data_IF_262187093617
#
_entry.id   IF_262187093617
#
_cell.length_a   1.000
_cell.length_b   1.000
_cell.length_c   1.000
_cell.angle_alpha   90.00
_cell.angle_beta   90.00
_cell.angle_gamma   90.00
#
_symmetry.space_group_name_H-M   'P 1'
#
loop_
_entity.id
_entity.type
_entity.pdbx_description
1 polymer ?
#
# COMPACT_ATOMS: atom_id res chain seq x y z
N UNK A 1 -12.61 -31.60 2.70
CA UNK A 1 -13.22 -32.20 1.70
C UNK A 1 -12.69 -32.52 0.29
N UNK A 2 -12.22 -33.19 -0.40
CA UNK A 2 -11.34 -33.19 -1.39
C UNK A 2 -10.97 -31.97 -2.13
N UNK A 3 -9.48 -32.09 -1.92
CA UNK A 3 -8.84 -30.77 -2.60
C UNK A 3 -9.16 -30.72 -4.25
N UNK A 4 -9.75 -29.65 -4.87
CA UNK A 4 -10.01 -29.50 -6.09
C UNK A 4 -8.78 -29.06 -6.72
N UNK A 5 -8.46 -29.60 -8.34
CA UNK A 5 -7.22 -29.37 -9.30
C UNK A 5 -7.56 -27.89 -9.24
N UNK A 6 -5.93 -27.28 -9.41
CA UNK A 6 -5.65 -26.14 -9.92
C UNK A 6 -6.03 -25.73 -11.50
N UNK A 7 -5.61 -26.66 -12.10
CA UNK A 7 -5.76 -27.53 -13.60
C UNK A 7 -7.71 -27.00 -13.80
N UNK A 8 -8.30 -27.29 -13.11
CA UNK A 8 -9.66 -27.14 -12.94
C UNK A 8 -10.18 -26.29 -12.71
N UNK A 9 -10.07 -25.55 -11.82
CA UNK A 9 -10.33 -24.21 -11.67
C UNK A 9 -10.42 -23.19 -12.54
N UNK A 10 -8.41 -23.19 -12.78
CA UNK A 10 -8.06 -22.18 -13.89
C UNK A 10 -9.38 -21.84 -15.33
N UNK A 11 -9.74 -23.23 -15.57
CA UNK A 11 -10.46 -23.16 -16.90
C UNK A 11 -11.96 -22.55 -16.24
N UNK A 12 -12.69 -22.31 -15.17
CA UNK A 12 -13.37 -22.03 -14.81
C UNK A 12 -13.81 -20.17 -14.91
N UNK A 13 -12.37 -19.67 -14.78
CA UNK A 13 -11.88 -18.21 -14.79
C UNK A 13 -13.10 -17.54 -15.37
N UNK A 14 -13.43 -17.78 -16.34
CA UNK A 14 -13.94 -17.00 -17.32
C UNK A 14 -15.72 -17.11 -16.64
N UNK A 15 -16.25 -17.96 -16.77
CA UNK A 15 -17.22 -18.14 -16.20
C UNK A 15 -17.84 -17.93 -14.93
N UNK A 16 -16.49 -17.82 -13.74
CA UNK A 16 -16.96 -17.11 -12.79
C UNK A 16 -17.01 -15.43 -12.54
N UNK A 17 -16.32 -15.32 -13.62
CA UNK A 17 -16.28 -14.14 -14.16
C UNK A 17 -17.65 -13.11 -14.52
N UNK A 18 -18.18 -14.04 -15.29
CA UNK A 18 -19.19 -13.82 -15.82
C UNK A 18 -20.63 -14.30 -15.07
N UNK A 19 -20.55 -15.15 -14.40
CA UNK A 19 -21.68 -15.11 -13.30
C UNK A 19 -21.80 -14.25 -12.44
N UNK A 20 -20.75 -14.09 -11.64
CA UNK A 20 -20.14 -12.83 -10.63
C UNK A 20 -20.70 -11.33 -11.30
N UNK A 21 -20.54 -11.17 -12.37
CA UNK A 21 -20.79 -9.72 -13.05
C UNK A 21 -22.00 -9.81 -13.15
N UNK A 22 -22.70 -10.77 -13.62
CA UNK A 22 -24.47 -10.90 -13.74
C UNK A 22 -25.31 -10.81 -12.65
N UNK A 23 -24.88 -11.41 -11.58
CA UNK A 23 -24.94 -11.70 -10.61
C UNK A 23 -25.43 -10.21 -9.49
N UNK A 24 -24.32 -9.16 -9.35
CA UNK A 24 -23.85 -8.75 -8.50
C UNK A 24 -23.88 -9.06 -7.36
N UNK A 25 -23.87 -8.26 -6.09
CA UNK A 25 -23.79 -7.97 -4.81
C UNK A 25 -24.89 -8.01 -4.08
N UNK A 26 -24.64 -8.14 -2.73
CA UNK A 26 -25.96 -7.82 -1.53
C UNK A 26 -26.23 -6.59 -1.03
N UNK A 27 -24.77 -6.22 -0.97
CA UNK A 27 -24.90 -4.33 -0.41
C UNK A 27 -23.49 -4.28 -0.91
N UNK A 28 -23.47 -2.36 -0.91
CA UNK A 28 -22.36 -1.82 -0.68
C UNK A 28 -22.47 -0.37 -0.12
N UNK A 29 -21.52 0.35 0.53
CA UNK A 29 -21.50 1.47 1.09
C UNK A 29 -21.72 2.43 -0.39
N UNK A 30 -22.19 3.90 0.56
CA UNK A 30 -21.80 4.85 -0.67
C UNK A 30 -20.40 5.31 -0.57
N UNK A 31 -20.28 6.57 -0.98
CA UNK A 31 -18.83 7.47 -1.43
C UNK A 31 -18.19 8.11 -0.11
N UNK A 32 -19.22 8.78 0.81
CA UNK A 32 -19.01 9.48 1.62
C UNK A 32 -18.59 8.39 3.03
N UNK A 33 -19.19 6.97 3.20
CA UNK A 33 -19.12 5.82 4.37
C UNK A 33 -17.54 5.21 4.25
N UNK A 34 -17.10 5.07 2.16
CA UNK A 34 -15.71 5.24 2.31
C UNK A 34 -14.54 5.94 2.47
N UNK A 35 -15.22 7.15 3.07
CA UNK A 35 -14.10 8.18 2.82
C UNK A 35 -13.58 8.21 4.43
N UNK A 36 -12.07 8.27 4.72
CA UNK A 36 -10.69 8.48 5.60
C UNK A 36 -9.68 7.48 5.42
N UNK A 37 -8.45 7.56 6.37
CA UNK A 37 -7.87 6.60 6.70
C UNK A 37 -8.40 5.43 6.47
N UNK A 38 -7.77 4.09 5.83
CA UNK A 38 -7.87 2.65 5.81
C UNK A 38 -6.75 2.09 5.91
N UNK A 39 -7.08 1.00 6.76
CA UNK A 39 -5.98 -0.52 6.43
C UNK A 39 -7.17 -1.70 5.64
N UNK A 40 -6.26 -2.47 4.64
CA UNK A 40 -6.98 -2.95 3.53
C UNK A 40 -5.90 -4.69 4.23
N UNK A 41 -6.93 -5.38 4.98
CA UNK A 41 -6.56 -6.51 5.84
C UNK A 41 -6.76 -7.88 4.82
N UNK A 42 -5.51 -8.53 4.29
CA UNK A 42 -5.78 -9.64 3.56
C UNK A 42 -4.25 -10.76 3.74
N UNK A 43 -4.15 -12.12 3.54
CA UNK A 43 -2.87 -12.88 3.56
C UNK A 43 -2.82 -13.65 2.82
N UNK A 44 -2.08 -13.98 1.74
CA UNK A 44 -1.40 -14.83 1.19
C UNK A 44 -1.65 -14.47 -0.52
N UNK A 45 -2.68 -14.92 -1.16
CA UNK A 45 -3.33 -14.03 -2.70
C UNK A 45 -4.03 -13.27 -1.98
N UNK A 46 -5.23 -13.20 -0.84
CA UNK A 46 -6.12 -11.87 -0.42
C UNK A 46 -5.34 -10.70 -0.27
N UNK A 47 -4.07 -10.78 0.15
CA UNK A 47 -3.37 -9.18 -0.21
C UNK A 47 -3.18 -8.77 -1.53
N UNK A 48 -3.20 -9.52 -2.39
CA UNK A 48 -3.58 -8.84 -3.72
C UNK A 48 -4.66 -7.65 -4.17
N UNK A 49 -5.71 -8.36 -3.21
CA UNK A 49 -6.78 -7.80 -3.49
C UNK A 49 -6.99 -6.72 -2.26
N UNK A 50 -6.00 -6.69 -1.29
CA UNK A 50 -5.95 -5.38 -0.14
C UNK A 50 -5.13 -4.59 -0.71
N UNK A 51 -4.01 -4.85 -1.82
CA UNK A 51 -3.27 -3.84 -2.41
C UNK A 51 -4.17 -3.03 -3.66
N UNK A 52 -4.87 -3.83 -4.14
CA UNK A 52 -5.79 -3.63 -5.83
C UNK A 52 -6.96 -2.20 -4.67
N UNK A 53 -7.36 -2.94 -3.74
CA UNK A 53 -8.40 -2.00 -3.02
C UNK A 53 -7.74 -0.31 -2.10
N UNK A 54 -6.48 -0.61 -1.79
CA UNK A 54 -5.51 0.32 -1.85
C UNK A 54 -5.58 1.36 -2.91
N UNK A 55 -5.25 0.83 -4.04
CA UNK A 55 -5.10 1.74 -5.29
C UNK A 55 -6.36 2.51 -5.60
N UNK A 56 -7.50 1.53 -5.13
CA UNK A 56 -8.76 2.21 -5.81
C UNK A 56 -9.11 3.26 -4.86
N UNK A 57 -8.53 3.01 -3.74
CA UNK A 57 -9.35 4.29 -2.46
C UNK A 57 -8.37 5.38 -2.50
N UNK A 58 -6.99 5.24 -3.26
CA UNK A 58 -6.20 6.74 -3.26
C UNK A 58 -6.80 7.16 -4.48
N UNK A 59 -6.79 6.51 -6.10
CA UNK A 59 -7.11 6.64 -6.66
C UNK A 59 -8.06 7.83 -6.74
N UNK A 60 -9.52 7.26 -6.27
CA UNK A 60 -10.61 8.24 -5.82
C UNK A 60 -10.63 9.28 -4.97
N UNK A 61 -9.30 9.54 -4.40
CA UNK A 61 -9.25 10.03 -3.19
C UNK A 61 -10.12 10.32 -2.25
N UNK A 62 -10.53 9.01 -1.88
CA UNK A 62 -10.97 8.56 -0.73
C UNK A 62 -10.07 8.86 0.72
N UNK A 63 -8.85 8.84 1.11
CA UNK A 63 -8.56 8.87 1.37
C UNK A 63 -6.64 8.03 1.70
N UNK A 64 -5.88 8.48 2.39
CA UNK A 64 -4.56 7.26 2.68
C UNK A 64 -4.77 5.96 3.33
N UNK A 65 -4.36 4.80 2.32
CA UNK A 65 -5.15 3.56 2.53
C UNK A 65 -3.24 2.56 2.57
N UNK A 66 -3.60 1.41 3.34
CA UNK A 66 -2.41 0.88 3.92
C UNK A 66 -2.77 -0.98 3.25
N UNK A 67 -1.99 -1.28 2.20
CA UNK A 67 -2.50 -2.78 1.94
C UNK A 67 -1.21 -3.62 3.66
N UNK A 68 -2.15 -4.43 4.08
CA UNK A 68 -1.24 -4.87 5.26
C UNK A 68 -1.66 -6.06 5.51
N UNK A 69 -0.79 -7.08 6.45
CA UNK A 69 -1.35 -8.56 7.10
C UNK A 69 -2.17 -9.08 7.82
N UNK A 70 -2.98 -9.35 8.79
CA UNK A 70 -3.38 -9.71 9.98
C UNK A 70 -2.96 -9.60 10.74
N UNK A 71 -1.25 -9.80 10.68
CA UNK A 71 -0.47 -9.93 11.74
C UNK A 71 0.51 -8.20 11.93
N UNK A 72 0.54 -7.34 11.13
CA UNK A 72 0.50 -6.14 10.87
C UNK A 72 -0.48 -5.24 11.43
N UNK A 73 -1.45 -5.80 11.18
CA UNK A 73 -2.75 -5.42 11.73
C UNK A 73 -2.91 -5.04 13.24
N UNK A 74 -2.82 -6.64 13.88
CA UNK A 74 -2.83 -6.84 15.44
C UNK A 74 -1.60 -6.01 15.99
N UNK A 75 -0.33 -5.45 15.20
CA UNK A 75 0.99 -4.72 16.01
C UNK A 75 0.65 -3.19 15.47
N UNK A 76 -0.24 -2.96 14.82
CA UNK A 76 -0.36 -1.32 15.02
C UNK A 76 -1.20 -0.77 16.18
N UNK A 77 -0.72 0.30 17.02
CA UNK A 77 -1.36 1.29 17.75
C UNK A 77 -2.30 2.32 16.92
N UNK A 78 -2.53 2.09 15.50
CA UNK A 78 -3.19 3.68 14.64
C UNK A 78 -4.64 2.89 14.53
N UNK A 79 -5.52 3.67 15.02
CA UNK A 79 -6.89 3.18 14.43
C UNK A 79 -7.32 3.71 13.25
N UNK A 80 -7.56 3.11 12.19
CA UNK A 80 -7.98 3.77 10.71
C UNK A 80 -9.15 4.15 10.74
N UNK A 81 -9.65 5.20 10.39
CA UNK A 81 -11.95 4.81 9.88
C UNK A 81 -12.25 3.62 9.43
N UNK A 82 -11.51 2.65 8.63
CA UNK A 82 -12.30 1.49 7.92
C UNK A 82 -11.17 0.27 7.82
N UNK A 83 -11.80 -0.56 7.85
CA UNK A 83 -11.10 -1.65 8.09
C UNK A 83 -11.89 -2.30 6.75
N UNK A 84 -10.96 -2.63 5.53
CA UNK A 84 -11.71 -4.01 4.81
C UNK A 84 -10.70 -4.95 4.45
N UNK A 85 -11.37 -5.93 4.75
CA UNK A 85 -11.15 -7.30 4.96
C UNK A 85 -11.67 -8.18 3.63
N UNK A 86 -10.33 -8.79 3.70
CA UNK A 86 -10.59 -10.03 2.32
C UNK A 86 -10.14 -11.09 2.95
N UNK A 87 -11.44 -11.71 2.67
CA UNK A 87 -11.47 -13.59 2.87
C UNK A 87 -12.07 -14.57 2.99
N UNK A 88 -12.37 -15.09 1.45
CA UNK A 88 -13.27 -15.94 0.33
C UNK A 88 -13.91 -16.57 1.60
N UNK A 89 -13.02 -17.44 2.23
CA UNK A 89 -14.06 -18.56 3.20
C UNK A 89 -14.64 -17.81 4.59
N UNK A 90 -13.95 -16.96 5.19
CA UNK A 90 -14.28 -16.58 6.19
C UNK A 90 -14.31 -17.03 7.68
N UNK A 91 -13.10 -18.23 7.65
CA UNK A 91 -12.90 -19.34 8.49
C UNK A 91 -11.29 -18.43 9.71
N UNK A 92 -10.89 -18.02 8.88
CA UNK A 92 -9.06 -17.84 9.18
C UNK A 92 -9.37 -16.94 10.98
N UNK A 93 -8.60 -17.90 11.52
CA UNK A 93 -9.02 -17.08 12.97
C UNK A 93 -8.31 -15.67 12.90
N UNK A 94 -7.01 -15.19 12.20
CA UNK A 94 -6.24 -14.33 12.07
C UNK A 94 -7.21 -12.96 11.72
N UNK A 95 -8.31 -13.17 10.65
CA UNK A 95 -9.27 -12.45 9.98
C UNK A 95 -10.59 -12.15 11.05
N UNK A 96 -10.75 -13.20 11.68
CA UNK A 96 -11.64 -12.55 12.82
C UNK A 96 -11.32 -12.44 13.82
N UNK A 97 -9.92 -12.22 14.11
CA UNK A 97 -9.75 -11.32 15.48
C UNK A 97 -9.47 -10.33 14.85
N UNK A 98 -8.91 -9.69 13.12
CA UNK A 98 -8.88 -8.40 13.00
C UNK A 98 -10.58 -7.51 12.86
N UNK A 99 -11.18 -8.30 12.65
CA UNK A 99 -12.66 -7.87 12.76
C UNK A 99 -13.02 -7.62 14.70
N UNK A 100 -12.62 -8.42 14.95
CA UNK A 100 -13.01 -7.90 16.76
C UNK A 100 -12.53 -6.87 17.18
N UNK A 101 -11.36 -6.99 16.77
CA UNK A 101 -10.17 -5.57 17.08
C UNK A 101 -10.72 -4.58 16.27
N UNK A 102 -10.73 -4.15 14.89
CA UNK A 102 -11.68 -3.34 14.28
C UNK A 102 -13.00 -2.89 15.01
N UNK A 103 -13.97 -3.70 15.23
CA UNK A 103 -14.80 -3.63 15.88
C UNK A 103 -14.43 -2.66 17.59
N UNK A 104 -13.44 -3.36 18.58
CA UNK A 104 -13.22 -2.93 19.49
C UNK A 104 -12.58 -1.43 19.29
N UNK A 105 -12.39 -0.94 18.62
CA UNK A 105 -11.43 0.44 17.91
C UNK A 105 -13.11 1.30 17.21
N UNK A 106 -14.15 0.93 17.33
CA UNK A 106 -15.15 1.58 16.22
C UNK A 106 -15.04 1.71 14.73
N UNK A 107 -13.90 0.85 14.69
CA UNK A 107 -13.73 1.46 13.02
C UNK A 107 -15.15 0.80 12.26
N UNK A 108 -15.09 1.85 11.25
CA UNK A 108 -16.03 1.10 10.00
C UNK A 108 -15.35 -0.15 9.43
N UNK A 109 -16.73 -1.37 9.03
CA UNK A 109 -16.29 -2.15 8.77
C UNK A 109 -16.07 -2.82 7.23
N UNK A 110 -15.28 -2.99 5.94
CA UNK A 110 -16.41 -3.44 4.87
C UNK A 110 -15.56 -4.79 4.37
N UNK A 111 -16.15 -5.91 4.26
CA UNK A 111 -16.07 -7.37 3.83
C UNK A 111 -16.36 -7.95 2.93
N UNK A 112 -15.15 -8.18 1.99
CA UNK A 112 -15.15 -8.96 0.89
C UNK A 112 -15.09 -10.44 1.38
N UNK A 113 -16.56 -11.12 0.77
CA UNK A 113 -16.09 -12.63 0.97
C UNK A 113 -17.04 -13.67 -0.12
N UNK A 114 -17.09 -14.34 -0.55
CA UNK A 114 -17.38 -15.31 -1.46
C UNK A 114 -18.31 -16.63 -0.60
N UNK A 115 -18.36 -16.67 0.57
CA UNK A 115 -19.31 -17.47 1.29
C UNK A 115 -20.35 -16.87 2.24
N UNK A 116 -21.59 -16.26 1.97
CA UNK A 116 -22.91 -16.10 2.66
C UNK A 116 -22.71 -16.26 3.84
N UNK A 117 -22.80 -17.36 4.26
CA UNK A 117 -22.81 -17.79 5.90
C UNK A 117 -21.00 -18.72 6.34
N UNK A 118 -21.06 -17.98 6.98
CA UNK A 118 -18.98 -17.72 7.77
C UNK A 118 -19.41 -17.75 8.92
N UNK A 119 -18.40 -17.78 9.67
CA UNK A 119 -18.11 -17.46 11.17
C UNK A 119 -17.66 -15.45 10.76
N UNK A 120 -17.61 -15.31 9.99
CA UNK A 120 -16.93 -13.61 9.55
C UNK A 120 -18.35 -13.10 9.08
N UNK A 121 -19.39 -13.72 8.79
CA UNK A 121 -20.57 -13.20 8.05
C UNK A 121 -21.09 -12.90 9.47
N UNK A 122 -21.41 -14.35 10.05
CA UNK A 122 -22.15 -13.77 11.64
C UNK A 122 -21.51 -12.90 12.59
N UNK A 123 -20.18 -12.61 12.53
CA UNK A 123 -19.41 -11.39 13.47
C UNK A 123 -20.21 -10.32 12.80
N UNK A 124 -20.44 -9.91 11.60
CA UNK A 124 -21.15 -8.83 11.00
C UNK A 124 -22.19 -8.67 11.45
N UNK A 125 -22.95 -9.58 11.56
CA UNK A 125 -24.16 -9.36 12.19
C UNK A 125 -24.38 -8.92 13.22
N UNK A 126 -23.06 -8.61 14.21
CA UNK A 126 -22.92 -8.13 15.61
C UNK A 126 -22.59 -6.78 15.64
N UNK A 127 -22.48 -5.77 14.33
CA UNK A 127 -22.05 -4.78 14.33
C UNK A 127 -22.66 -4.52 12.88
N UNK A 128 -24.50 -4.05 13.08
CA UNK A 128 -24.84 -3.95 11.75
C UNK A 128 -24.75 -2.84 11.17
N UNK A 129 -24.84 -1.50 12.17
CA UNK A 129 -24.42 -0.05 11.72
C UNK A 129 -23.45 -0.02 11.22
N UNK A 130 -21.99 -0.53 11.43
CA UNK A 130 -20.52 0.27 10.93
C UNK A 130 -19.98 -1.22 9.90
N UNK A 131 -20.77 -2.33 9.53
CA UNK A 131 -20.17 -3.13 9.23
C UNK A 131 -21.11 -3.43 7.48
N UNK A 132 -20.62 -3.61 6.41
CA UNK A 132 -21.00 -3.80 4.93
C UNK A 132 -20.18 -5.18 4.94
N UNK A 133 -21.10 -6.20 4.38
CA UNK A 133 -20.94 -6.97 3.61
C UNK A 133 -21.29 -7.45 1.70
N UNK A 134 -19.95 -7.35 1.17
CA UNK A 134 -19.85 -7.78 -0.30
C UNK A 134 -19.73 -9.26 -0.49
N UNK A 135 -20.77 -9.65 -0.60
CA UNK A 135 -21.09 -11.60 -1.48
C UNK A 135 -21.76 -11.27 -2.32
N UNK A 136 -20.88 -12.14 -3.32
CA UNK A 136 -22.03 -12.47 -4.85
C UNK A 136 -22.98 -13.43 -4.66
N UNK A 137 -23.91 -12.76 -5.29
CA UNK A 137 -25.70 -13.17 -4.96
C UNK A 137 -25.71 -14.39 -5.86
N UNK A 138 -24.92 -14.95 -6.24
CA UNK A 138 -24.45 -16.72 -7.05
C UNK A 138 -23.47 -17.38 -6.01
N UNK A 139 -23.64 -18.65 -6.34
CA UNK A 139 -22.84 -19.62 -5.46
C UNK A 139 -21.20 -19.78 -6.52
N UNK A 140 -20.50 -19.15 -6.05
CA UNK A 140 -18.91 -19.43 -6.90
C UNK A 140 -18.81 -20.78 -6.42
N UNK A 141 -17.97 -21.43 -7.56
CA UNK A 141 -17.35 -22.41 -7.83
C UNK A 141 -15.93 -22.35 -6.19
N UNK A 142 -16.01 -23.43 -5.22
CA UNK A 142 -14.71 -23.86 -4.74
C UNK A 142 -13.14 -23.39 -4.52
N UNK A 143 -12.57 -23.38 -4.06
CA UNK A 143 -11.14 -22.85 -4.29
C UNK A 143 -10.62 -24.67 -4.10
N UNK A 144 -9.58 -24.98 -4.46
CA UNK A 144 -8.74 -25.95 -3.78
C UNK A 144 -7.92 -25.47 -2.80
N UNK A 145 -6.61 -25.38 -2.57
CA UNK A 145 -5.49 -24.89 -1.77
C UNK A 145 -4.89 -23.94 -1.94
N UNK A 146 -4.30 -23.72 -3.50
CA UNK A 146 -4.33 -22.20 -4.24
C UNK A 146 -5.79 -21.30 -4.62
N UNK A 147 -5.84 -20.49 -4.02
CA UNK A 147 -7.05 -19.48 -4.51
C UNK A 147 -7.43 -19.35 -5.94
N UNK A 148 -8.46 -19.61 -6.91
CA UNK A 148 -8.21 -18.73 -8.27
C UNK A 148 -10.11 -18.09 -8.41
N UNK A 149 -11.24 -18.95 -7.95
CA UNK A 149 -12.33 -18.84 -8.68
C UNK A 149 -12.63 -17.92 -7.49
N UNK A 150 -12.33 -17.80 -6.31
CA UNK A 150 -13.01 -16.26 -5.24
C UNK A 150 -11.70 -15.34 -5.12
N UNK A 151 -10.89 -15.17 -6.13
CA UNK A 151 -9.60 -14.07 -5.83
C UNK A 151 -10.60 -13.31 -7.28
N UNK A 152 -11.34 -14.15 -8.35
CA UNK A 152 -11.90 -13.77 -9.41
C UNK A 152 -13.12 -13.11 -9.13
N UNK A 153 -13.96 -13.84 -8.22
CA UNK A 153 -14.90 -13.33 -7.83
C UNK A 153 -15.01 -11.99 -7.48
N UNK A 154 -14.01 -12.14 -5.90
CA UNK A 154 -13.54 -10.91 -5.59
C UNK A 154 -13.28 -9.68 -6.34
N UNK A 155 -12.21 -9.69 -7.11
CA UNK A 155 -11.94 -9.11 -8.01
C UNK A 155 -13.23 -8.32 -8.75
N UNK A 156 -14.48 -8.92 -9.88
CA UNK A 156 -15.10 -8.75 -10.04
C UNK A 156 -16.14 -7.50 -9.19
N UNK A 157 -16.04 -7.91 -7.82
CA UNK A 157 -17.19 -7.06 -7.05
C UNK A 157 -16.64 -5.71 -6.56
N UNK A 158 -14.97 -5.97 -6.47
CA UNK A 158 -14.49 -4.37 -6.43
C UNK A 158 -14.74 -3.91 -7.96
N UNK A 159 -14.43 -4.12 -9.32
CA UNK A 159 -14.78 -3.73 -10.26
C UNK A 159 -16.55 -3.16 -10.25
N UNK A 160 -17.08 -3.97 -9.49
CA UNK A 160 -18.79 -3.66 -9.80
C UNK A 160 -18.86 -2.75 -8.73
N UNK A 161 -18.24 -2.38 -7.21
CA UNK A 161 -18.48 -1.58 -6.87
C UNK A 161 -17.82 -0.07 -7.17
N UNK A 162 -16.66 -0.58 -8.01
CA UNK A 162 -15.71 0.95 -8.72
C UNK A 162 -16.96 1.60 -9.85
N UNK A 163 -17.83 0.95 -10.82
CA UNK A 163 -18.52 1.22 -11.72
C UNK A 163 -19.76 1.68 -10.61
N UNK A 164 -20.35 1.07 -9.81
CA UNK A 164 -21.67 1.69 -9.04
C UNK A 164 -21.90 2.91 -8.51
N UNK A 165 -19.94 3.23 -8.10
CA UNK A 165 -19.93 4.64 -7.11
C UNK A 165 -19.51 5.40 -8.16
N UNK A 166 -18.61 4.63 -9.16
CA UNK A 166 -17.83 6.45 -9.77
C UNK A 166 -18.13 6.24 -11.15
N UNK A 167 -18.43 5.48 -11.73
CA UNK A 167 -19.46 5.58 -13.14
C UNK A 167 -18.33 4.74 -13.63
N UNK A 168 -17.20 4.02 -13.65
CA UNK A 168 -15.48 3.59 -14.30
C UNK A 168 -16.52 2.39 -15.50
N UNK A 169 -16.07 2.72 -16.44
CA UNK A 169 -16.73 1.99 -17.93
C UNK A 169 -16.03 0.53 -17.67
N UNK A 170 -16.97 -0.93 -17.12
CA UNK A 170 -16.72 -2.09 -16.95
C UNK A 170 -16.97 -2.53 -18.34
N UNK A 171 -15.78 -2.38 -19.07
CA UNK A 171 -16.12 -2.81 -20.57
C UNK A 171 -16.38 -4.10 -20.91
N UNK A 172 -17.47 -4.38 -20.41
CA UNK A 172 -18.48 -5.88 -21.01
C UNK A 172 -18.04 -6.44 -22.24
N UNK A 173 -17.93 -5.93 -23.52
CA UNK A 173 -17.61 -6.35 -24.40
C UNK A 173 -16.12 -7.39 -24.68
N UNK A 174 -15.28 -6.48 -23.69
CA UNK A 174 -13.98 -6.90 -23.61
C UNK A 174 -13.48 -7.08 -22.13
N UNK A 175 -13.77 -8.24 -21.69
CA UNK A 175 -13.81 -8.80 -20.08
C UNK A 175 -12.12 -9.06 -20.17
N UNK A 176 -11.53 -8.39 -18.78
CA UNK A 176 -10.21 -8.22 -18.50
C UNK A 176 -9.66 -9.91 -18.25
N UNK A 177 -10.82 -10.56 -17.90
CA UNK A 177 -10.01 -11.87 -17.83
C UNK A 177 -10.25 -12.84 -19.16
N UNK A 178 -10.98 -12.57 -20.23
CA UNK A 178 -10.83 -13.01 -21.16
C UNK A 178 -10.06 -12.72 -22.09
N UNK A 179 -9.62 -11.53 -22.06
CA UNK A 179 -8.47 -10.70 -23.00
C UNK A 179 -7.00 -11.25 -21.99
N UNK A 180 -7.10 -11.17 -20.92
CA UNK A 180 -5.98 -12.02 -20.28
C UNK A 180 -5.85 -13.99 -20.60
N UNK A 181 -6.66 -14.54 -20.56
CA UNK A 181 -7.10 -16.09 -21.18
C UNK A 181 -6.58 -15.94 -22.77
N UNK A 182 -6.91 -14.92 -23.46
CA UNK A 182 -6.70 -14.75 -24.95
C UNK A 182 -5.17 -14.36 -25.28
N UNK A 183 -4.53 -13.55 -24.61
CA UNK A 183 -3.31 -13.16 -24.73
C UNK A 183 -2.30 -13.94 -23.96
N UNK A 184 -2.38 -14.70 -23.03
CA UNK A 184 -2.06 -16.04 -22.35
C UNK A 184 -2.18 -17.20 -23.70
N UNK A 185 -2.97 -17.65 -24.21
CA UNK A 185 -2.99 -18.33 -25.60
C UNK A 185 -2.10 -18.07 -26.55
N UNK A 186 -2.20 -16.37 -26.98
CA UNK A 186 -1.29 -16.40 -28.39
C UNK A 186 -0.22 -16.20 -27.78
N UNK A 187 0.31 -16.05 -26.22
CA UNK A 187 1.95 -15.61 -25.69
C UNK A 187 2.45 -17.12 -25.17
N UNK A 188 3.56 -17.68 -25.70
CA UNK A 188 3.94 -18.93 -24.99
C UNK A 188 4.53 -18.59 -24.35
N UNK A 189 4.17 -18.93 -22.79
CA UNK A 189 5.19 -18.25 -21.64
C UNK A 189 5.85 -19.87 -21.08
N UNK A 190 6.96 -20.19 -21.24
CA UNK A 190 7.64 -21.09 -20.93
C UNK A 190 9.29 -20.42 -20.55
N UNK A 191 9.47 -20.94 -19.13
CA UNK A 191 10.17 -20.68 -18.02
C UNK A 191 10.27 -22.26 -17.08
N UNK A 192 11.48 -22.68 -17.52
CA UNK A 192 11.60 -23.91 -17.13
C UNK A 192 12.71 -23.41 -15.79
N UNK A 193 12.73 -22.29 -15.53
CA UNK A 193 13.34 -22.05 -13.87
C UNK A 193 12.67 -21.64 -12.85
N UNK A 194 13.84 -22.23 -11.93
CA UNK A 194 13.13 -22.05 -10.67
C UNK A 194 13.18 -20.75 -9.66
N UNK A 195 13.72 -19.42 -10.45
CA UNK A 195 13.82 -18.60 -9.91
C UNK A 195 13.27 -17.16 -10.72
N UNK A 196 12.55 -16.61 -10.07
CA UNK A 196 11.41 -15.62 -10.25
C UNK A 196 12.15 -13.95 -10.11
N UNK A 197 12.13 -13.02 -10.66
CA UNK A 197 12.31 -11.84 -10.14
C UNK A 197 11.24 -10.87 -11.07
N UNK A 198 10.51 -10.91 -9.75
CA UNK A 198 9.03 -10.06 -10.44
C UNK A 198 9.33 -8.89 -10.28
N UNK A 199 9.02 -8.20 -11.20
CA UNK A 199 9.03 -6.34 -11.38
C UNK A 199 7.71 -5.88 -11.65
N UNK A 200 7.13 -5.06 -10.75
CA UNK A 200 5.66 -4.95 -10.84
C UNK A 200 5.62 -3.40 -10.83
N UNK A 201 4.49 -2.64 -11.64
CA UNK A 201 4.10 -1.27 -11.37
C UNK A 201 3.15 -0.58 -11.44
N UNK A 202 2.91 -0.05 -10.52
CA UNK A 202 1.21 0.86 -10.65
C UNK A 202 0.61 -0.73 -10.28
N UNK A 203 -0.94 -0.35 -11.24
CA UNK A 203 -2.12 -1.42 -11.62
C UNK A 203 -1.47 -2.76 -11.60
N UNK A 204 0.00 -2.78 -12.48
CA UNK A 204 0.53 -4.33 -12.26
C UNK A 204 1.11 -4.66 -11.11
N UNK A 205 1.31 -3.77 -9.96
CA UNK A 205 1.98 -4.59 -8.39
C UNK A 205 0.68 -5.32 -8.20
N UNK A 206 -0.76 -5.36 -7.59
CA UNK A 206 -1.59 -6.75 -7.49
C UNK A 206 -1.08 -7.87 -7.62
N UNK A 207 -1.33 -8.06 -9.05
CA UNK A 207 -0.57 -9.31 -9.48
C UNK A 207 1.02 -9.78 -10.01
N UNK A 208 1.80 -8.96 -9.40
CA UNK A 208 3.18 -9.21 -8.09
C UNK A 208 2.99 -9.90 -7.44
N UNK A 209 2.23 -9.29 -6.27
CA UNK A 209 1.90 -9.90 -5.07
C UNK A 209 1.16 -11.20 -5.34
N UNK A 210 0.07 -11.30 -5.65
CA UNK A 210 -0.78 -12.75 -5.68
C UNK A 210 0.38 -13.61 -6.74
N UNK A 211 1.46 -13.46 -7.09
CA UNK A 211 2.47 -14.48 -8.03
C UNK A 211 3.33 -15.29 -7.17
N UNK A 212 4.14 -14.13 -6.71
CA UNK A 212 4.52 -14.41 -4.95
C UNK A 212 4.24 -15.07 -4.06
N UNK A 213 3.29 -14.45 -3.72
CA UNK A 213 2.07 -15.97 -2.83
C UNK A 213 1.97 -16.92 -3.56
N UNK A 214 1.49 -17.20 -5.03
CA UNK A 214 1.70 -18.51 -5.81
C UNK A 214 3.00 -19.35 -5.32
N UNK A 215 3.81 -19.19 -6.17
CA UNK A 215 5.10 -19.32 -5.87
C UNK A 215 5.73 -19.85 -4.68
N UNK A 216 5.25 -19.16 -3.24
CA UNK A 216 5.58 -19.12 -1.97
C UNK A 216 4.82 -20.32 -1.31
N UNK A 217 3.43 -20.09 -1.59
CA UNK A 217 2.55 -20.86 -1.09
C UNK A 217 2.78 -22.25 -2.10
N UNK A 218 3.05 -22.53 -2.97
CA UNK A 218 3.36 -23.73 -3.50
C UNK A 218 4.68 -24.38 -3.72
N UNK A 219 5.39 -23.94 -3.53
CA UNK A 219 6.88 -24.60 -3.26
C UNK A 219 7.54 -24.83 -4.72
N UNK A 220 7.23 -24.01 -5.41
CA UNK A 220 7.19 -23.89 -7.00
C UNK A 220 8.43 -23.16 -7.18
N UNK A 221 8.96 -22.22 -6.50
CA UNK A 221 9.51 -21.24 -7.27
C UNK A 221 10.14 -20.27 -6.01
N UNK A 222 11.40 -19.91 -6.00
CA UNK A 222 11.75 -18.98 -5.17
C UNK A 222 11.69 -17.47 -5.76
N UNK A 223 11.01 -16.44 -5.13
CA UNK A 223 11.15 -15.11 -6.28
C UNK A 223 11.03 -13.64 -5.04
N UNK A 224 11.27 -12.76 -5.68
CA UNK A 224 11.73 -11.32 -5.37
C UNK A 224 10.30 -10.43 -5.94
N UNK A 225 9.98 -9.83 -5.47
CA UNK A 225 9.47 -8.88 -6.10
C UNK A 225 9.88 -7.16 -5.75
N UNK A 226 9.85 -6.61 -6.24
CA UNK A 226 10.17 -5.16 -6.18
C UNK A 226 9.24 -4.21 -7.47
N UNK A 227 9.13 -2.98 -7.19
CA UNK A 227 9.25 -1.98 -8.11
C UNK A 227 10.32 -1.75 -9.15
N UNK A 228 9.84 -1.08 -10.22
CA UNK A 228 11.21 -1.10 -11.33
C UNK A 228 12.15 0.15 -10.64
N UNK A 229 11.86 0.87 -9.94
CA UNK A 229 13.19 1.66 -9.45
C UNK A 229 13.59 1.05 -8.47
N UNK A 230 13.03 0.57 -7.67
CA UNK A 230 13.61 0.09 -6.19
C UNK A 230 14.34 -1.42 -6.82
N UNK A 231 14.60 -1.80 -8.20
CA UNK A 231 15.23 -3.07 -8.69
C UNK A 231 16.65 -1.96 -8.82
N UNK A 232 16.66 -0.82 -9.43
CA UNK A 232 17.93 -0.08 -10.00
C UNK A 232 18.43 0.18 -8.60
N UNK A 233 18.00 0.11 -7.20
CA UNK A 233 18.66 0.61 -6.19
C UNK A 233 19.71 -0.90 -5.60
N UNK A 234 20.30 -2.14 -6.61
CA UNK A 234 21.20 -2.65 -6.17
C UNK A 234 20.29 -4.17 -6.24
N UNK A 235 19.22 -4.45 -6.17
CA UNK A 235 18.55 -6.06 -6.82
C UNK A 235 18.88 -6.23 -7.99
N UNK A 236 19.51 -5.46 -8.98
CA UNK A 236 19.96 -6.03 -10.21
C UNK A 236 21.47 -6.70 -10.09
N UNK A 237 21.95 -6.47 -8.92
CA UNK A 237 23.04 -7.32 -8.38
C UNK A 237 22.83 -8.62 -8.17
N UNK A 238 21.64 -9.02 -7.97
CA UNK A 238 21.47 -10.34 -7.79
C UNK A 238 20.76 -11.43 -9.39
N UNK A 239 20.22 -10.88 -9.68
CA UNK A 239 20.25 -10.71 -11.31
C UNK A 239 21.35 -10.89 -11.97
N UNK A 240 22.46 -10.31 -12.00
CA UNK A 240 23.87 -10.34 -13.18
C UNK A 240 24.33 -11.60 -12.48
N UNK A 241 24.25 -11.78 -10.87
CA UNK A 241 25.18 -13.43 -10.48
C UNK A 241 24.33 -14.54 -10.55
N UNK A 242 22.79 -14.59 -10.77
CA UNK A 242 22.25 -15.81 -11.10
C UNK A 242 21.28 -15.71 -12.37
N UNK A 243 21.51 -14.59 -13.33
CA UNK A 243 21.07 -14.79 -14.87
C UNK A 243 20.09 -16.05 -15.09
N UNK A 244 21.57 -17.13 -15.32
CA UNK A 244 21.39 -18.15 -16.07
C UNK A 244 19.87 -19.20 -15.45
N UNK A 245 19.50 -19.07 -13.56
CA UNK A 245 18.62 -19.54 -13.10
C UNK A 245 17.65 -18.75 -12.98
N UNK A 246 17.44 -17.57 -13.43
CA UNK A 246 16.31 -16.52 -12.54
C UNK A 246 15.86 -16.18 -14.58
N UNK A 247 14.48 -16.04 -14.22
CA UNK A 247 13.24 -15.12 -15.18
C UNK A 247 12.95 -13.92 -14.50
N UNK A 248 12.90 -12.94 -15.68
CA UNK A 248 12.28 -11.57 -15.24
C UNK A 248 11.22 -11.59 -15.43
N UNK A 249 9.99 -11.21 -14.47
CA UNK A 249 8.54 -11.33 -14.85
C UNK A 249 8.05 -10.03 -14.58
N UNK A 250 7.62 -9.25 -15.80
CA UNK A 250 7.20 -7.75 -15.51
C UNK A 250 5.47 -7.89 -15.43
N UNK A 251 5.26 -7.10 -14.11
CA UNK A 251 3.63 -6.39 -14.36
C UNK A 251 3.24 -5.22 -14.74
N UNK A 252 2.60 -4.68 -15.74
CA UNK A 252 2.96 -3.04 -15.88
C UNK A 252 1.51 -2.96 -16.81
N UNK A 253 0.92 -1.94 -16.79
CA UNK A 253 -0.22 -1.44 -17.14
C UNK A 253 0.22 0.23 -18.54
N UNK A 254 -0.57 0.32 -19.42
CA UNK A 254 -0.12 1.19 -20.57
C UNK A 254 0.20 2.74 -19.47
N UNK A 255 -0.13 3.15 -18.33
CA UNK A 255 0.43 4.21 -17.49
C UNK A 255 2.04 4.30 -17.36
N UNK A 256 2.92 2.80 -17.36
CA UNK A 256 4.11 3.07 -17.11
C UNK A 256 4.52 2.38 -18.18
N UNK A 257 4.27 2.36 -19.52
CA UNK A 257 4.91 1.77 -20.38
C UNK A 257 5.95 2.05 -21.43
N UNK A 258 6.13 3.19 -21.21
CA UNK A 258 6.63 3.96 -21.63
C UNK A 258 8.23 4.16 -20.68
N UNK A 259 8.06 4.13 -19.38
CA UNK A 259 9.15 3.49 -18.29
C UNK A 259 9.49 2.17 -18.91
N UNK A 260 8.45 1.57 -18.63
CA UNK A 260 9.22 -0.33 -18.65
C UNK A 260 9.35 -0.26 -19.85
N UNK A 261 9.21 -0.07 -21.27
CA UNK A 261 9.74 0.26 -22.65
C UNK A 261 11.21 0.29 -22.12
N UNK A 262 11.63 1.43 -21.37
CA UNK A 262 13.43 1.69 -21.68
C UNK A 262 14.29 0.67 -20.49
N UNK A 263 13.12 0.57 -19.26
CA UNK A 263 13.42 -0.08 -18.36
C UNK A 263 14.23 -1.78 -18.93
N UNK A 264 13.30 -2.46 -19.44
CA UNK A 264 13.65 -3.88 -19.79
C UNK A 264 14.75 -4.16 -21.58
N UNK A 265 14.66 -2.58 -21.88
CA UNK A 265 16.06 -2.71 -22.90
C UNK A 265 17.41 -2.60 -22.41
N UNK A 266 17.47 -2.21 -20.59
CA UNK A 266 18.53 -2.23 -20.23
C UNK A 266 18.83 -3.57 -19.17
N UNK A 267 17.78 -4.64 -19.77
CA UNK A 267 17.87 -5.89 -19.22
C UNK A 267 19.00 -6.81 -19.71
N UNK A 268 19.71 -7.62 -18.92
CA UNK A 268 20.42 -8.43 -19.61
C UNK A 268 20.02 -9.61 -20.94
N UNK A 269 20.53 -9.33 -21.92
CA UNK A 269 19.41 -10.16 -23.68
C UNK A 269 19.16 -11.37 -23.35
N UNK A 270 20.43 -11.77 -22.52
CA UNK A 270 20.73 -13.60 -22.19
C UNK A 270 19.69 -13.87 -21.11
N UNK A 271 18.95 -12.75 -20.22
CA UNK A 271 17.49 -12.97 -19.26
C UNK A 271 16.84 -13.45 -20.06
N UNK A 272 15.58 -14.37 -19.59
CA UNK A 272 14.73 -14.96 -20.07
C UNK A 272 13.70 -14.32 -19.13
N UNK A 273 12.70 -13.10 -19.71
CA UNK A 273 11.47 -11.76 -19.89
C UNK A 273 10.19 -12.61 -20.22
N UNK A 274 9.31 -12.34 -19.39
CA UNK A 274 7.94 -12.26 -19.23
C UNK A 274 7.24 -10.90 -19.27
N UNK A 275 7.30 -10.47 -20.01
CA UNK A 275 6.14 -8.55 -20.24
C UNK A 275 5.02 -9.28 -20.49
N UNK A 276 4.11 -8.24 -18.76
CA UNK A 276 2.49 -8.66 -19.04
C UNK A 276 2.46 -7.46 -18.65
N UNK A 277 1.54 -6.82 -20.01
CA UNK A 277 1.40 -5.74 -20.23
C UNK A 277 -0.04 -5.52 -19.69
N UNK A 278 -1.28 -5.40 -19.55
CA UNK A 278 -2.49 -5.22 -19.82
C UNK A 278 -2.64 -4.15 -20.87
N UNK A 279 -3.91 -4.60 -21.45
CA UNK A 279 -4.53 -3.35 -22.09
C UNK A 279 -5.24 -2.30 -21.73
N UNK A 280 -5.53 -2.75 -20.40
CA UNK A 280 -6.75 -2.14 -19.40
C UNK A 280 -5.86 -1.04 -17.88
N UNK A 281 -6.31 -0.15 -17.86
CA UNK A 281 -5.62 0.72 -16.55
C UNK A 281 -6.49 0.47 -15.23
N UNK A 282 -6.11 1.21 -14.33
CA UNK A 282 -7.07 1.44 -13.14
C UNK A 282 -7.39 -0.20 -12.82
N UNK A 283 -8.09 -0.75 -12.18
CA UNK A 283 -8.63 -1.98 -11.37
C UNK A 283 -9.03 -3.00 -12.18
N UNK A 284 -9.64 -2.55 -13.48
CA UNK A 284 -9.35 -3.67 -15.22
C UNK A 284 -8.00 -3.67 -15.51
N UNK A 285 -7.15 -2.98 -15.47
CA UNK A 285 -6.03 -3.13 -15.20
C UNK A 285 -4.85 -4.45 -14.64
N UNK A 286 -5.29 -4.21 -13.30
CA UNK A 286 -4.79 -4.99 -12.31
C UNK A 286 -5.68 -6.55 -12.53
N UNK A 287 -6.95 -6.23 -12.83
CA UNK A 287 -7.44 -7.63 -13.10
C UNK A 287 -6.87 -8.71 -14.03
N UNK A 288 -6.76 -8.02 -15.22
CA UNK A 288 -6.39 -8.56 -16.21
C UNK A 288 -4.77 -9.20 -15.88
N UNK A 289 -3.79 -7.67 -15.19
CA UNK A 289 -2.28 -8.79 -14.95
C UNK A 289 -2.83 -10.12 -13.96
N UNK A 290 -3.68 -10.31 -12.92
CA UNK A 290 -3.97 -11.06 -11.61
C UNK A 290 -4.32 -12.38 -12.93
N UNK A 291 -5.11 -12.69 -13.46
CA UNK A 291 -5.58 -13.34 -14.04
C UNK A 291 -3.90 -14.03 -15.18
N UNK A 292 -3.26 -12.96 -15.46
CA UNK A 292 -2.50 -13.47 -16.11
C UNK A 292 -1.02 -14.35 -15.11
N UNK A 293 -0.91 -13.53 -13.53
CA UNK A 293 -0.25 -14.92 -12.82
C UNK A 293 -1.04 -15.70 -12.29
N UNK A 294 -2.50 -15.77 -12.17
CA UNK A 294 -3.34 -17.14 -11.95
C UNK A 294 -3.02 -18.14 -13.53
N UNK A 295 -2.36 -17.96 -14.41
CA UNK A 295 -2.59 -18.17 -15.48
C UNK A 295 -0.84 -19.00 -15.41
N UNK A 296 0.19 -18.44 -15.58
CA UNK A 296 1.96 -18.18 -15.78
C UNK A 296 1.81 -19.51 -14.81
N UNK A 297 1.16 -19.53 -13.03
CA UNK A 297 1.34 -20.20 -12.51
C UNK A 297 0.61 -21.99 -12.61
N UNK A 298 -0.15 -21.95 -13.56
CA UNK A 298 -0.50 -23.13 -14.19
C UNK A 298 0.75 -23.78 -15.09
N UNK A 299 1.28 -22.64 -15.87
CA UNK A 299 2.00 -23.45 -16.55
C UNK A 299 3.42 -23.69 -15.91
N UNK A 300 3.75 -23.12 -14.99
CA UNK A 300 4.87 -23.59 -14.14
C UNK A 300 4.62 -24.56 -13.42
N UNK A 301 3.64 -25.31 -12.63
CA UNK A 301 2.72 -26.08 -12.41
C UNK A 301 2.90 -27.42 -13.04
N UNK A 302 2.27 -27.17 -14.40
CA UNK A 302 2.40 -28.34 -15.50
C UNK A 302 3.54 -28.24 -15.54
N UNK A 303 5.15 -27.65 -16.03
CA UNK A 303 6.40 -28.09 -16.20
C UNK A 303 6.60 -28.74 -14.89
N UNK A 304 6.57 -28.56 -13.66
CA UNK A 304 7.01 -29.42 -12.80
C UNK A 304 6.12 -30.59 -12.50
N UNK A 305 5.22 -30.98 -12.77
CA UNK A 305 4.11 -31.88 -12.58
C UNK A 305 3.58 -31.77 -10.94
N UNK A 306 3.33 -30.73 -10.43
CA UNK A 306 3.28 -30.52 -9.43
C UNK A 306 1.61 -29.67 -9.49
N UNK A 307 0.39 -30.10 -9.01
CA UNK A 307 -0.98 -29.67 -8.65
C UNK A 307 -1.08 -28.94 -7.56
N UNK A 308 -1.11 -27.25 -7.53
CA UNK A 308 -0.98 -26.48 -6.49
C UNK A 308 -2.51 -26.01 -5.88
N UNK A 309 -3.31 -27.01 -6.47
CA UNK A 309 -4.78 -26.68 -5.38
C UNK A 309 -4.95 -27.93 -4.60
N UNK A 310 -3.73 -29.24 -4.95
CA UNK A 310 -3.61 -30.08 -4.03
C UNK A 310 -2.50 -30.52 -3.30
N UNK A 311 -1.92 -29.44 -2.69
CA UNK A 311 -0.13 -29.95 -2.32
C UNK A 311 -0.72 -30.55 -1.37
N UNK A 312 0.44 -31.56 -0.74
CA UNK A 312 0.93 -32.45 0.40
C UNK A 312 1.46 -31.56 1.55
N UNK A 313 0.51 -31.06 2.16
CA UNK A 313 0.63 -29.70 3.28
C UNK A 313 1.23 -30.69 4.83
N UNK A 314 2.05 -30.94 5.29
CA UNK A 314 3.07 -31.44 6.42
C UNK A 314 2.18 -31.08 7.66
N UNK A 315 2.64 -32.35 8.59
CA UNK A 315 1.39 -31.89 9.71
C UNK A 315 2.05 -30.34 10.61
N UNK A 316 3.53 -30.22 10.69
CA UNK A 316 3.75 -28.90 11.05
C UNK A 316 3.48 -27.94 10.72
N UNK A 317 3.37 -28.01 9.18
CA UNK A 317 2.88 -26.88 9.12
C UNK A 317 1.10 -26.94 8.96
N UNK A 318 0.69 -27.49 9.69
CA UNK A 318 -1.05 -27.61 9.59
C UNK A 318 -0.88 -26.74 11.22
N UNK A 319 0.06 -27.50 11.96
CA UNK A 319 0.26 -27.01 13.35
C UNK A 319 0.34 -25.91 13.77
N UNK A 320 1.15 -25.03 12.37
CA UNK A 320 1.63 -23.45 12.48
C UNK A 320 0.61 -22.67 12.32
N UNK A 321 -0.34 -23.15 10.92
CA UNK A 321 -1.67 -22.17 11.02
C UNK A 321 -2.31 -22.71 12.02
N UNK A 322 -2.24 -23.29 12.71
CA UNK A 322 -3.09 -22.90 13.92
C UNK A 322 -3.15 -22.43 15.28
N UNK A 323 -1.89 -21.90 15.05
CA UNK A 323 -1.73 -21.22 16.06
C UNK A 323 -1.45 -19.62 16.15
N UNK A 324 -2.25 -19.91 17.52
CA UNK A 324 -3.06 -18.44 18.15
C UNK A 324 -2.50 -17.24 18.71
N UNK A 325 -1.82 -16.68 17.91
CA UNK A 325 -0.49 -15.52 18.32
C UNK A 325 -1.71 -14.82 19.69
N UNK A 326 -1.05 -14.38 20.61
CA UNK A 326 -1.90 -13.66 21.64
C UNK A 326 -2.08 -11.86 21.69
N UNK A 327 -2.96 -11.52 21.70
CA UNK A 327 -2.53 -9.98 21.46
C UNK A 327 -1.87 -9.21 22.54
N UNK A 328 -0.93 -8.61 22.00
CA UNK A 328 -0.39 -7.57 22.83
C UNK A 328 -1.54 -6.10 22.60
N UNK A 329 -1.93 -5.85 23.98
CA UNK A 329 -2.79 -4.42 24.27
C UNK A 329 -1.78 -3.56 24.61
N UNK A 330 -1.00 -2.81 23.77
CA UNK A 330 0.02 -1.71 23.36
C UNK A 330 -1.32 -0.62 24.55
N UNK A 331 -0.68 -0.26 25.96
CA UNK A 331 -1.54 1.16 26.03
C UNK A 331 -1.08 2.18 25.08
N UNK A 332 -2.05 2.65 24.28
CA UNK A 332 -1.99 4.07 23.53
C UNK A 332 -1.04 4.74 24.70
N UNK A 333 0.25 5.13 24.08
CA UNK A 333 1.48 6.51 24.17
C UNK A 333 0.04 7.39 24.43
N UNK A 334 0.07 8.02 25.55
CA UNK A 334 -0.52 9.88 25.95
C UNK A 334 -0.34 10.23 24.13
N UNK A 335 -1.58 10.94 23.87
CA UNK A 335 -1.31 11.88 22.62
C UNK A 335 -0.56 13.36 23.47
N UNK A 336 0.46 13.48 23.95
CA UNK A 336 0.47 14.64 24.66
C UNK A 336 1.35 15.21 23.13
N UNK A 337 1.27 16.47 22.51
CA UNK A 337 1.47 17.46 22.08
C UNK A 337 2.44 18.01 22.43
N UNK A 338 3.96 17.68 22.97
CA UNK A 338 4.70 18.69 23.75
C UNK A 338 4.87 20.14 23.51
N UNK A 339 4.78 20.19 22.59
CA UNK A 339 4.89 21.74 21.85
C UNK A 339 3.63 22.36 22.17
N UNK A 340 2.42 21.71 22.19
CA UNK A 340 0.60 22.36 22.43
C UNK A 340 0.93 22.46 23.98
N UNK A 341 1.63 21.69 25.08
CA UNK A 341 0.90 21.36 26.22
C UNK A 341 2.45 21.65 27.37
N UNK A 342 3.09 21.96 26.42
CA UNK A 342 4.39 22.25 27.85
C UNK A 342 4.82 23.83 27.53
N UNK A 343 5.20 24.33 28.37
CA UNK A 343 5.79 25.87 28.69
C UNK A 343 7.30 25.99 27.85
N UNK A 344 7.22 26.69 26.76
CA UNK A 344 8.37 26.84 25.88
C UNK A 344 9.54 28.00 26.75
N UNK A 345 11.06 27.66 26.92
CA UNK A 345 11.75 28.85 27.39
C UNK A 345 12.35 29.60 26.45
N UNK A 346 12.45 29.33 25.32
CA UNK A 346 12.90 29.88 24.27
C UNK A 346 12.51 29.07 22.48
N UNK A 347 12.71 30.14 22.35
CA UNK A 347 12.12 30.27 20.92
C UNK A 347 13.65 30.30 19.76
N UNK A 348 13.64 29.83 18.47
CA UNK A 348 14.44 30.03 17.66
C UNK A 348 13.81 29.96 16.16
N UNK A 349 14.10 31.18 15.26
CA UNK A 349 13.69 31.35 13.99
C UNK A 349 14.77 31.47 13.31
N UNK A 350 14.79 31.40 11.98
CA UNK A 350 15.16 31.24 10.64
C UNK A 350 15.12 33.09 10.49
N UNK A 351 15.74 33.41 10.01
CA UNK A 351 15.44 34.99 9.41
C UNK A 351 14.93 35.60 8.28
N UNK A 352 15.34 34.50 6.99
CA UNK A 352 15.13 34.70 5.82
C UNK A 352 13.39 33.99 5.46
N UNK A 353 12.61 34.51 5.65
CA UNK A 353 11.06 34.31 5.45
C UNK A 353 10.26 33.62 6.56
N UNK A 354 10.56 34.01 7.89
CA UNK A 354 10.29 34.16 8.86
C UNK A 354 10.37 35.35 9.56
N UNK A 355 11.21 35.69 9.68
CA UNK A 355 11.62 37.35 10.78
C UNK A 355 11.45 38.58 9.56
N UNK A 356 12.28 38.21 8.10
CA UNK A 356 11.88 39.08 7.48
C UNK A 356 11.53 38.16 5.85
N UNK A 357 10.59 38.94 5.38
CA UNK A 357 10.01 37.99 3.96
C UNK A 357 10.68 38.15 3.12
N UNK A 358 11.22 36.73 2.36
CA UNK A 358 12.37 36.69 1.36
C UNK A 358 12.42 37.43 0.49
N UNK A 359 11.25 38.16 -0.11
CA UNK A 359 11.27 39.09 -0.96
C UNK A 359 11.62 40.76 -1.09
N UNK A 360 11.68 40.71 0.74
CA UNK A 360 12.14 41.84 1.22
C UNK A 360 13.06 41.78 1.80
N UNK A 361 13.96 41.38 1.86
CA UNK A 361 15.42 40.36 2.73
C UNK A 361 16.46 41.60 2.67
N UNK A 362 16.33 43.01 2.40
CA UNK A 362 16.98 44.06 2.15
C UNK A 362 16.60 45.60 2.76
N UNK A 363 14.86 44.79 3.20
CA UNK A 363 14.85 46.01 3.84
C UNK A 363 14.80 45.79 5.47
N UNK A 364 14.21 47.27 5.37
CA UNK A 364 13.71 46.65 7.87
C UNK A 364 12.75 45.71 8.43
N UNK A 365 13.16 45.53 9.36
CA UNK A 365 12.30 44.52 10.19
C UNK A 365 10.80 45.12 9.96
N UNK A 366 10.15 44.79 9.70
CA UNK A 366 8.54 45.21 10.59
C UNK A 366 8.02 45.55 11.89
N UNK A 367 7.69 46.56 12.08
CA UNK A 367 7.77 47.11 13.32
C UNK A 367 6.90 45.97 14.11
N UNK A 368 6.04 45.42 13.96
CA UNK A 368 4.88 44.03 14.17
C UNK A 368 5.55 42.86 14.77
N UNK A 369 6.68 42.51 13.77
CA UNK A 369 7.78 41.59 14.22
C UNK A 369 8.59 41.67 15.29
N UNK A 370 9.31 42.93 15.29
CA UNK A 370 10.40 43.45 16.42
C UNK A 370 9.52 43.78 17.95
N UNK A 371 8.22 44.28 17.73
CA UNK A 371 7.30 44.99 18.41
C UNK A 371 7.22 43.36 19.72
N UNK A 372 6.58 42.09 18.77
CA UNK A 372 6.50 41.17 19.22
C UNK A 372 8.10 39.80 19.81
N UNK A 373 8.93 40.05 18.93
CA UNK A 373 10.32 39.81 19.48
C UNK A 373 10.60 40.55 20.71
N UNK A 374 10.48 41.79 21.39
CA UNK A 374 10.74 42.58 22.54
C UNK A 374 9.67 42.24 23.13
N UNK A 375 8.51 41.69 23.45
CA UNK A 375 7.57 41.20 23.99
C UNK A 375 8.31 39.83 24.40
N UNK A 376 8.11 39.08 23.57
CA UNK A 376 9.01 37.49 24.06
C UNK A 376 10.09 37.64 25.20
N UNK A 377 11.06 38.42 24.65
CA UNK A 377 12.02 38.83 25.53
C UNK A 377 11.75 39.36 26.69
N UNK A 378 11.15 40.48 26.63
CA UNK A 378 10.52 41.09 28.23
C UNK A 378 9.58 40.08 29.23
N UNK A 379 9.42 38.91 28.34
CA UNK A 379 8.47 37.57 29.71
C UNK A 379 9.82 36.69 29.69
N UNK A 380 10.69 36.79 29.87
CA UNK A 380 11.89 35.82 29.95
C UNK A 380 12.29 34.85 29.03
N UNK A 381 11.42 34.59 27.82
CA UNK A 381 11.80 34.11 26.34
C UNK A 381 13.25 34.28 25.80
N UNK A 382 14.00 33.09 25.70
CA UNK A 382 15.52 33.51 25.16
C UNK A 382 15.00 33.39 23.84
N UNK A 383 15.40 34.03 22.78
CA UNK A 383 15.50 33.88 21.60
C UNK A 383 16.69 33.24 20.79
N UNK A 384 16.36 32.81 19.72
CA UNK A 384 18.13 32.44 18.92
C UNK A 384 17.86 32.65 17.75
N UNK A 385 18.68 33.21 16.35
CA UNK A 385 17.95 33.75 15.44
C UNK A 385 19.26 33.13 14.50
N UNK A 386 18.65 31.90 13.50
CA UNK A 386 19.27 31.47 12.71
C UNK A 386 19.48 31.80 11.52
N UNK A 387 20.32 31.68 10.76
CA UNK A 387 20.82 32.36 9.21
C UNK A 387 21.94 32.20 8.57
N UNK A 388 21.59 32.35 7.21
CA UNK A 388 22.78 31.86 6.12
C UNK A 388 23.49 33.35 6.12
N UNK A 389 23.10 34.44 6.45
CA UNK A 389 23.68 35.88 6.49
C UNK A 389 25.01 35.88 7.89
N UNK A 390 26.01 36.98 7.27
CA UNK A 390 27.15 37.29 8.19
C UNK A 390 26.64 38.74 8.76
N UNK A 391 27.88 39.49 8.74
CA UNK A 391 27.36 40.67 9.45
C UNK A 391 26.06 41.65 8.97
N UNK A 392 25.52 41.21 7.84
CA UNK A 392 24.81 42.43 7.53
C UNK A 392 23.62 42.08 8.17
N UNK A 393 23.13 40.62 8.86
CA UNK A 393 22.43 40.36 9.99
C UNK A 393 22.40 40.74 11.63
N UNK A 394 23.60 41.14 11.72
CA UNK A 394 24.15 41.33 12.99
C UNK A 394 23.31 43.46 13.04
N UNK A 395 23.92 43.76 12.02
CA UNK A 395 23.86 45.56 11.58
C UNK A 395 22.40 45.82 11.40
N UNK A 396 21.66 44.53 10.93
CA UNK A 396 19.81 44.98 10.76
C UNK A 396 19.48 44.51 12.04
N UNK A 397 19.86 43.62 13.03
CA UNK A 397 19.31 43.18 13.98
C UNK A 397 19.59 44.19 14.99
N UNK A 398 21.16 44.51 15.37
CA UNK A 398 21.53 45.61 16.37
C UNK A 398 20.84 47.49 15.87
N UNK A 399 20.67 47.67 14.61
CA UNK A 399 19.92 48.61 14.17
C UNK A 399 18.10 48.88 14.82
N UNK A 400 17.65 47.94 14.79
CA UNK A 400 16.46 47.64 14.65
C UNK A 400 15.67 47.00 16.35
N UNK A 401 16.33 46.15 16.60
CA UNK A 401 15.73 45.67 18.36
C UNK A 401 16.94 46.63 19.52
N UNK A 402 15.92 46.89 20.25
CA UNK A 402 16.55 47.43 21.71
C UNK A 402 17.75 47.19 22.04
N UNK A 403 18.82 47.72 22.57
CA UNK A 403 20.01 47.21 22.92
C UNK A 403 20.06 46.55 24.18
N UNK A 404 18.60 46.93 25.21
CA UNK A 404 18.70 46.32 25.92
C UNK A 404 18.73 44.92 26.36
N UNK A 405 18.71 44.16 24.97
CA UNK A 405 17.80 42.79 24.45
C UNK A 405 19.33 42.56 23.71
N UNK A 406 19.91 43.23 23.35
CA UNK A 406 21.33 42.15 22.91
C UNK A 406 22.14 41.52 22.91
N UNK A 407 22.30 41.61 24.80
CA UNK A 407 23.30 40.16 25.51
C UNK A 407 22.81 39.27 25.58
N UNK A 408 21.97 38.95 25.74
CA UNK A 408 20.31 38.03 25.18
C UNK A 408 20.03 37.19 24.22
N UNK A 409 20.12 37.90 23.21
CA UNK A 409 19.97 37.58 21.58
C UNK A 409 20.79 36.57 21.15
N UNK A 410 20.81 35.10 20.76
CA UNK A 410 21.95 34.16 20.38
C UNK A 410 21.62 34.47 18.89
N UNK A 411 22.77 34.65 17.85
CA UNK A 411 22.24 34.98 16.70
C UNK A 411 23.12 33.65 15.98
N UNK A 412 22.72 32.65 15.07
CA UNK A 412 23.39 31.97 14.39
C UNK A 412 23.80 31.98 13.07
N UNK A 413 25.08 32.57 12.81
CA UNK A 413 25.36 33.11 11.30
C UNK A 413 26.04 32.40 10.59
N UNK A 414 26.02 32.57 8.94
CA UNK A 414 26.37 31.41 7.96
C UNK A 414 25.73 30.31 8.19
N UNK A 415 24.72 29.95 8.72
CA UNK A 415 24.11 28.38 8.80
C UNK A 415 24.46 27.55 9.82
N UNK A 416 24.69 28.66 10.99
CA UNK A 416 25.35 27.98 12.45
C UNK A 416 26.65 27.96 12.49
N UNK A 417 27.40 28.10 11.93
CA UNK A 417 28.69 27.89 11.94
C UNK A 417 29.44 29.16 12.97
N UNK A 418 29.22 30.30 13.12
CA UNK A 418 29.39 31.24 13.95
C UNK A 418 28.04 31.07 14.90
N UNK A 419 28.12 30.79 15.92
CA UNK A 419 26.79 31.06 17.55
C UNK A 419 27.70 32.32 18.37
N UNK A 420 27.17 33.10 18.34
CA UNK A 420 27.25 34.47 19.31
C UNK A 420 26.30 35.42 19.88
N UNK A 421 26.38 36.04 21.06
CA UNK A 421 25.41 36.88 21.37
C UNK A 421 25.48 38.34 19.94
N UNK A 422 24.23 38.78 19.98
CA UNK A 422 23.88 39.86 18.75
C UNK A 422 24.84 40.99 19.86
N UNK A 423 25.36 41.09 21.01
CA UNK A 423 26.05 42.31 21.57
C UNK A 423 28.07 41.69 20.90
N UNK A 424 27.95 40.92 20.83
CA UNK A 424 29.48 40.21 20.70
C UNK A 424 29.81 41.04 19.19
N UNK A 425 31.03 40.86 19.15
CA UNK A 425 32.02 41.78 17.69
C UNK A 425 31.72 40.36 17.14
N UNK A 426 31.57 40.12 15.56
CA UNK A 426 32.46 39.18 14.68
C UNK A 426 33.40 38.99 14.57
N UNK A 427 34.72 37.99 15.04
CA UNK A 427 35.69 38.33 15.33
C UNK A 427 36.84 37.56 13.16
#
# INVERSE_FOLDING_TARGET
MPKRSYFDEVTELDTTWNDVLTSGFDSAPDVKWLQGPVFCVGSGGSLALAKMWQFLHEHYNLGIAKAMTPYEFAHTNVSPDLVVIFSAGGKNHDILDVFRDAKEKNCKILIFTTTKDSPLTRLAITAPDNTYVVCPTVNTPKDGFLAVNSLIATSCQIAQIEHRLFGSTLDLIKSPVASAIQDHKNGYVHSSKVTFQIIASEWGYPAGLDFEARLAESGTGNCFLTDPRNFGHGRFLWLEKNKTTTTVVLFYTPLSRSFIKRFNNLLPGDVPRLLIESPYENVLGAIYCIVRSILLMRDIAEIQKVDPGKPDVPDWGRELHSIKFKRIKKKSAPVTYPAITQPFGSVVMDMDGTIVNTKDRFKPIRDEIVSEIERLLSEGIRIGIATGRGDSALELLRKQLNEKFHDVIIVGLYNGTVLMNLSDDLK
#
